data_IF_817983581151
#
_entry.id   IF_817983581151
#
_cell.length_a   1.000
_cell.length_b   1.000
_cell.length_c   1.000
_cell.angle_alpha   90.00
_cell.angle_beta   90.00
_cell.angle_gamma   90.00
#
_symmetry.space_group_name_H-M   'P 1'
#
loop_
_entity.id
_entity.type
_entity.pdbx_description
1 polymer ?
#
# COMPACT_ATOMS: atom_id res chain seq x y z
N UNK A 1 -11.31 2.03 1.76
CA UNK A 1 -10.56 0.70 0.48
C UNK A 1 -11.20 -0.16 -0.18
N UNK A 2 -11.71 -1.08 1.36
CA UNK A 2 -12.38 -2.25 0.60
C UNK A 2 -13.86 -2.23 -0.27
N UNK A 3 -13.78 -0.73 -0.07
CA UNK A 3 -15.37 -0.49 -0.57
C UNK A 3 -15.27 -0.47 -2.17
N UNK A 4 -13.96 0.45 -2.60
CA UNK A 4 -13.28 1.07 -3.56
C UNK A 4 -12.98 -0.19 -4.48
N UNK A 5 -12.77 -1.52 -3.66
CA UNK A 5 -11.74 -2.63 -4.44
C UNK A 5 -13.36 -3.59 -4.55
N UNK A 6 -14.32 -3.75 -4.06
CA UNK A 6 -16.08 -4.09 -4.31
C UNK A 6 -16.00 -3.20 -5.93
N UNK A 7 -15.79 -1.93 -5.80
CA UNK A 7 -16.37 -1.35 -6.90
C UNK A 7 -15.69 -0.95 -8.25
N UNK A 8 -14.36 -1.41 -7.95
CA UNK A 8 -13.19 -1.78 -9.01
C UNK A 8 -13.77 -3.36 -9.79
N UNK A 9 -14.53 -4.33 -9.12
CA UNK A 9 -14.63 -5.15 -9.74
C UNK A 9 -15.74 -5.26 -10.62
N UNK A 10 -16.98 -3.99 -10.42
CA UNK A 10 -17.90 -3.50 -11.56
C UNK A 10 -17.04 -3.07 -12.92
N UNK A 11 -16.06 -2.80 -12.55
CA UNK A 11 -15.58 -2.10 -13.41
C UNK A 11 -14.60 -3.06 -14.64
N UNK A 12 -14.50 -4.12 -14.08
CA UNK A 12 -13.87 -5.48 -14.79
C UNK A 12 -12.08 -5.39 -14.36
N UNK A 13 -11.83 -4.31 -13.41
CA UNK A 13 -10.34 -4.14 -13.14
C UNK A 13 -9.90 -5.10 -12.34
N UNK A 14 -9.79 -6.02 -12.48
CA UNK A 14 -9.13 -6.82 -11.31
C UNK A 14 -7.69 -6.60 -10.62
N UNK A 15 -6.88 -5.47 -11.20
CA UNK A 15 -5.83 -5.34 -10.40
C UNK A 15 -6.21 -4.15 -9.12
N UNK A 16 -6.79 -3.08 -9.64
CA UNK A 16 -7.81 -2.39 -8.67
C UNK A 16 -8.68 -3.35 -7.67
N UNK A 17 -9.54 -4.10 -8.58
CA UNK A 17 -10.20 -4.97 -7.23
C UNK A 17 -9.46 -5.58 -6.12
N UNK A 18 -8.13 -6.45 -6.48
CA UNK A 18 -7.25 -6.92 -5.79
C UNK A 18 -6.86 -6.12 -4.63
N UNK A 19 -5.77 -5.52 -5.65
CA UNK A 19 -5.23 -3.96 -4.55
C UNK A 19 -6.03 -3.48 -3.58
N UNK A 20 -6.69 -3.00 -3.87
CA UNK A 20 -7.92 -1.86 -2.75
C UNK A 20 -8.62 -2.87 -1.71
N UNK A 21 -8.93 -4.04 -2.15
CA UNK A 21 -9.62 -4.79 -0.81
C UNK A 21 -8.23 -5.53 0.16
N UNK A 22 -7.68 -6.18 -0.57
CA UNK A 22 -6.36 -6.48 0.12
C UNK A 22 -5.37 -5.59 1.10
N UNK A 23 -5.39 -4.50 0.83
CA UNK A 23 -4.98 -3.16 1.16
C UNK A 23 -5.77 -2.67 2.43
N UNK A 24 -7.45 -2.52 2.13
CA UNK A 24 -8.05 -2.31 3.24
C UNK A 24 -8.17 -3.47 3.87
N UNK A 25 -8.40 -4.82 4.01
CA UNK A 25 -7.90 -5.62 4.77
C UNK A 25 -7.22 -5.73 6.05
N UNK A 26 -5.85 -5.88 4.91
CA UNK A 26 -4.37 -5.17 5.50
C UNK A 26 -4.19 -4.03 7.04
N UNK A 27 -5.27 -3.00 6.80
CA UNK A 27 -5.53 -1.59 7.47
C UNK A 27 -6.23 -2.61 9.21
N UNK A 28 -7.67 -3.21 8.80
CA UNK A 28 -8.11 -3.94 9.55
C UNK A 28 -7.29 -4.82 10.61
N UNK A 29 -6.58 -5.73 9.35
CA UNK A 29 -5.54 -6.63 9.94
C UNK A 29 -4.46 -5.63 11.41
N UNK A 30 -3.99 -5.17 10.51
CA UNK A 30 -2.85 -4.72 11.29
C UNK A 30 -3.64 -3.61 12.88
N UNK A 31 -4.62 -2.89 12.56
CA UNK A 31 -5.24 -2.41 14.05
C UNK A 31 -5.90 -3.56 14.54
N UNK A 32 -6.07 -4.97 14.13
CA UNK A 32 -6.47 -5.70 15.36
C UNK A 32 -5.58 -6.13 15.74
N UNK A 33 -4.60 -6.38 15.35
CA UNK A 33 -3.00 -7.04 16.09
C UNK A 33 -2.07 -5.70 16.79
N UNK A 34 -2.37 -4.68 16.75
CA UNK A 34 -2.34 -3.62 17.94
C UNK A 34 -3.39 -3.51 18.78
N UNK A 35 -4.53 -3.65 18.59
CA UNK A 35 -5.88 -3.43 19.77
C UNK A 35 -6.19 -4.47 20.43
N UNK A 36 -6.16 -5.95 19.52
CA UNK A 36 -6.76 -6.92 20.68
C UNK A 36 -5.67 -7.14 21.90
N UNK A 37 -4.45 -7.06 22.07
CA UNK A 37 -3.55 -7.15 23.09
C UNK A 37 -4.14 -6.03 23.85
N UNK A 38 -4.35 -5.19 23.75
CA UNK A 38 -4.75 -3.49 25.26
C UNK A 38 -6.22 -4.20 25.25
N UNK A 39 -7.27 -5.05 24.89
CA UNK A 39 -8.48 -5.66 25.05
C UNK A 39 -8.45 -6.53 25.76
N UNK A 40 -7.08 -7.62 26.09
CA UNK A 40 -6.92 -8.41 26.43
C UNK A 40 -7.64 -9.58 25.55
N UNK A 41 -7.83 -9.53 24.19
CA UNK A 41 -8.36 -10.59 23.65
C UNK A 41 -7.33 -11.56 22.94
N UNK A 42 -6.03 -10.91 22.58
CA UNK A 42 -4.35 -11.66 21.96
C UNK A 42 -3.53 -11.23 22.94
N UNK A 43 -2.42 -11.95 22.96
CA UNK A 43 -1.23 -11.93 23.03
C UNK A 43 -0.06 -10.20 22.12
N UNK A 44 0.49 -9.93 22.61
CA UNK A 44 1.20 -8.58 22.04
C UNK A 44 2.21 -9.76 20.85
N UNK A 45 1.97 -9.58 19.77
CA UNK A 45 2.58 -9.83 18.64
C UNK A 45 4.28 -9.67 18.66
N UNK A 46 5.05 -11.35 18.69
CA UNK A 46 6.73 -10.86 18.44
C UNK A 46 7.02 -10.77 17.39
N UNK A 47 8.41 -9.58 17.57
CA UNK A 47 8.91 -8.77 16.56
C UNK A 47 8.85 -9.69 15.04
N UNK A 48 9.38 -11.23 15.21
CA UNK A 48 9.39 -12.29 14.76
C UNK A 48 7.94 -12.06 13.59
N UNK A 49 7.08 -12.39 14.74
CA UNK A 49 5.50 -13.19 13.63
C UNK A 49 5.08 -11.30 13.04
N UNK A 50 5.25 -9.82 13.37
CA UNK A 50 5.15 -9.07 13.03
C UNK A 50 6.02 -8.56 11.36
N UNK A 51 7.51 -9.01 11.89
CA UNK A 51 8.05 -8.68 10.14
C UNK A 51 7.62 -10.07 9.29
N UNK A 52 7.26 -11.01 10.03
CA UNK A 52 6.61 -12.07 9.13
C UNK A 52 5.48 -11.83 8.27
N UNK A 53 4.34 -11.21 9.14
CA UNK A 53 3.23 -10.71 8.27
C UNK A 53 3.49 -9.45 7.31
N UNK A 54 4.48 -8.80 7.87
CA UNK A 54 4.83 -7.74 7.01
C UNK A 54 5.57 -8.03 5.90
N UNK A 55 6.05 -9.04 6.05
CA UNK A 55 7.43 -9.50 4.71
C UNK A 55 6.04 -9.58 3.55
N UNK A 56 5.28 -10.54 3.91
CA UNK A 56 4.02 -11.03 3.04
C UNK A 56 2.90 -9.62 2.75
N UNK A 57 3.22 -9.07 2.91
CA UNK A 57 2.37 -7.70 2.42
C UNK A 57 3.22 -7.13 1.30
N UNK A 58 4.68 -7.34 1.88
CA UNK A 58 5.62 -6.24 1.27
C UNK A 58 6.22 -7.18 -0.40
N UNK A 59 5.88 -8.83 -0.17
CA UNK A 59 5.52 -9.41 -1.14
C UNK A 59 5.03 -9.95 -2.37
N UNK A 60 3.54 -9.35 -1.62
CA UNK A 60 2.77 -9.36 -2.27
C UNK A 60 2.61 -7.90 -3.20
N UNK A 61 3.16 -7.01 -2.56
CA UNK A 61 3.13 -5.88 -3.26
C UNK A 61 4.26 -5.70 -4.20
N UNK A 62 5.11 -6.23 -4.07
CA UNK A 62 6.55 -6.67 -5.16
C UNK A 62 5.49 -7.33 -6.52
N UNK A 63 5.27 -8.31 -6.13
CA UNK A 63 4.61 -9.01 -7.23
C UNK A 63 3.33 -7.60 -7.70
N UNK A 64 2.66 -7.15 -7.12
CA UNK A 64 1.45 -6.22 -7.71
C UNK A 64 2.14 -4.79 -8.31
N UNK A 65 3.32 -4.72 -8.25
CA UNK A 65 4.62 -3.45 -8.62
C UNK A 65 4.62 -3.92 -10.04
N UNK A 66 5.13 -5.18 -9.86
CA UNK A 66 5.41 -6.06 -11.31
C UNK A 66 4.00 -5.22 -12.33
N UNK A 67 2.76 -5.71 -11.96
CA UNK A 67 1.49 -5.85 -12.70
C UNK A 67 1.54 -4.16 -13.14
N UNK A 68 1.90 -2.84 -12.30
CA UNK A 68 1.81 -1.61 -12.92
C UNK A 68 2.77 -1.06 -13.90
N UNK A 69 3.40 -2.08 -14.20
CA UNK A 69 4.55 -1.51 -15.47
C UNK A 69 3.40 -1.32 -16.94
N UNK A 70 2.19 -2.21 -16.79
CA UNK A 70 1.29 -1.68 -17.70
C UNK A 70 0.38 -0.49 -17.79
N UNK A 71 0.33 0.07 -16.63
CA UNK A 71 -0.46 1.41 -16.18
C UNK A 71 0.23 2.83 -15.98
N UNK A 72 0.04 3.99 -15.27
CA UNK A 72 0.85 4.86 -15.56
C UNK A 72 1.83 5.00 -14.23
N UNK A 73 2.46 5.83 -14.74
CA UNK A 73 4.11 6.29 -13.63
C UNK A 73 3.59 6.37 -12.52
N UNK A 74 2.50 7.04 -11.94
CA UNK A 74 2.27 7.55 -10.61
C UNK A 74 1.98 6.20 -9.40
N UNK A 75 1.11 5.54 -10.20
CA UNK A 75 1.03 4.10 -9.83
C UNK A 75 2.30 3.30 -9.51
N UNK A 76 3.07 3.36 -10.32
CA UNK A 76 4.48 2.54 -10.52
C UNK A 76 5.45 3.31 -9.12
N UNK A 77 5.23 4.39 -9.19
CA UNK A 77 6.09 4.70 -8.16
C UNK A 77 5.36 4.99 -6.59
N UNK A 78 3.80 4.78 -6.78
CA UNK A 78 2.82 4.39 -5.29
C UNK A 78 3.42 2.70 -4.78
N UNK A 79 3.23 1.62 -6.00
CA UNK A 79 3.71 0.35 -5.46
C UNK A 79 4.81 0.23 -5.51
N UNK A 80 6.07 1.02 -6.04
CA UNK A 80 7.13 1.09 -5.75
C UNK A 80 7.45 0.87 -4.14
N UNK A 81 7.40 2.44 -4.00
CA UNK A 81 7.67 3.22 -2.85
C UNK A 81 6.95 2.20 -1.68
N UNK A 82 5.70 1.69 -2.01
CA UNK A 82 5.50 0.87 -1.12
C UNK A 82 6.03 -0.26 -0.81
N UNK A 83 6.25 -0.94 -1.88
CA UNK A 83 7.17 -1.96 -1.55
C UNK A 83 8.06 -2.11 -0.53
N UNK A 84 9.07 -0.92 -0.88
CA UNK A 84 10.44 -0.54 -0.45
C UNK A 84 9.91 -0.11 1.20
N UNK A 85 8.57 0.76 1.47
CA UNK A 85 8.05 0.32 3.02
C UNK A 85 8.05 -0.56 3.34
N UNK A 86 6.87 -1.87 2.71
CA UNK A 86 6.90 -3.00 3.83
C UNK A 86 8.07 -3.81 3.71
N UNK A 87 8.91 -4.18 3.41
CA UNK A 87 10.46 -4.51 3.10
C UNK A 87 11.19 -3.77 4.11
N UNK A 88 11.08 -2.30 4.87
CA UNK A 88 11.78 -1.74 5.51
C UNK A 88 11.22 -2.20 7.27
N UNK A 89 9.99 -2.28 6.89
CA UNK A 89 8.97 -2.05 8.14
C UNK A 89 9.77 -4.33 8.71
N UNK A 90 9.28 -4.76 7.77
CA UNK A 90 9.80 -6.08 8.05
C UNK A 90 11.02 -6.05 8.81
N UNK A 91 12.36 -5.83 7.67
CA UNK A 91 13.35 -6.05 7.75
C UNK A 91 13.65 -5.14 9.53
N UNK A 92 13.12 -3.81 10.09
CA UNK A 92 13.19 -2.96 11.03
C UNK A 92 12.76 -4.09 12.48
N UNK A 93 11.68 -4.46 11.87
CA UNK A 93 10.72 -5.79 12.85
C UNK A 93 11.66 -6.77 13.03
N UNK A 94 12.29 -6.81 12.10
CA UNK A 94 12.90 -8.50 12.46
C UNK A 94 14.76 -8.58 13.16
N UNK A 95 14.83 -6.99 12.72
CA UNK A 95 16.34 -6.88 13.39
C UNK A 95 16.11 -5.92 14.60
N UNK A 96 15.45 -5.45 15.23
CA UNK A 96 14.59 -4.67 16.19
C UNK A 96 15.19 -3.31 15.92
N UNK A 97 15.68 -2.83 14.72
CA UNK A 97 16.25 -1.69 14.40
C UNK A 97 15.00 -0.79 14.30
N UNK A 98 15.61 0.53 15.23
CA UNK A 98 14.85 1.62 15.44
C UNK A 98 15.37 2.76 13.70
N UNK A 99 16.65 2.86 13.54
CA UNK A 99 17.02 3.30 12.59
C UNK A 99 16.18 2.87 11.07
N UNK A 100 16.14 1.88 11.23
CA UNK A 100 14.96 0.89 9.87
C UNK A 100 13.70 1.66 9.58
N UNK A 101 13.04 1.72 11.18
CA UNK A 101 12.21 1.70 11.00
C UNK A 101 11.68 3.26 11.58
N UNK A 102 13.00 3.91 11.19
CA UNK A 102 12.53 5.35 11.32
C UNK A 102 12.69 5.89 9.78
N UNK A 103 13.48 5.07 8.83
CA UNK A 103 13.87 5.06 7.19
C UNK A 103 12.55 4.81 6.78
N UNK A 104 11.90 3.45 7.19
CA UNK A 104 10.24 2.98 6.99
C UNK A 104 9.72 4.56 7.36
N UNK A 105 9.38 5.06 8.15
CA UNK A 105 8.23 6.13 8.73
C UNK A 105 8.54 7.33 7.63
N UNK A 106 9.66 7.65 6.92
CA UNK A 106 10.08 8.64 6.22
C UNK A 106 9.40 8.32 4.94
N UNK A 107 9.40 6.89 4.25
CA UNK A 107 9.30 6.35 2.89
C UNK A 107 8.02 6.34 3.13
N UNK A 108 7.25 6.18 4.37
CA UNK A 108 5.68 5.89 4.32
C UNK A 108 4.86 7.09 3.83
N UNK A 109 5.82 8.80 4.52
CA UNK A 109 5.29 9.57 4.13
C UNK A 109 5.52 10.14 2.82
N UNK A 110 6.17 9.60 1.62
CA UNK A 110 6.62 9.82 0.44
C UNK A 110 5.35 8.74 -0.20
N UNK A 111 5.52 7.84 0.15
CA UNK A 111 4.29 6.79 -0.17
C UNK A 111 2.72 7.15 -0.22
N UNK A 112 2.82 7.48 0.61
CA UNK A 112 1.07 8.06 1.07
C UNK A 112 1.33 9.26 0.24
N UNK A 113 1.86 10.04 0.34
CA UNK A 113 1.67 11.70 -0.46
C UNK A 113 1.68 11.59 -1.78
N UNK A 114 2.16 10.62 -2.38
CA UNK A 114 2.14 9.86 -3.83
C UNK A 114 0.77 9.07 -4.05
N UNK A 115 0.41 8.19 -3.27
CA UNK A 115 -1.06 7.93 -3.36
C UNK A 115 -2.10 9.16 -3.50
N UNK A 116 -1.80 9.84 -2.78
CA UNK A 116 -2.57 11.30 -2.56
C UNK A 116 -2.58 12.01 -3.51
N UNK A 117 -1.46 12.00 -4.13
CA UNK A 117 -1.18 12.85 -5.53
C UNK A 117 -2.01 11.70 -6.38
N UNK A 118 -1.73 11.01 -6.78
CA UNK A 118 -2.23 9.69 -8.01
C UNK A 118 -3.84 9.79 -7.72
N UNK A 119 -4.54 9.49 -6.27
CA UNK A 119 -6.19 9.72 -6.12
C UNK A 119 -6.70 10.80 -6.59
N UNK A 120 -6.09 12.03 -5.82
CA UNK A 120 -6.38 13.52 -6.34
C UNK A 120 -6.46 13.84 -7.83
N UNK A 121 -5.29 13.53 -8.29
CA UNK A 121 -5.06 13.23 -10.39
C UNK A 121 -6.37 12.82 -10.52
N UNK A 122 -6.43 11.71 -10.42
CA UNK A 122 -7.63 10.86 -11.51
C UNK A 122 -8.94 11.51 -10.77
N UNK A 123 -9.76 12.37 -9.94
CA UNK A 123 -10.57 13.07 -9.50
C UNK A 123 -10.63 14.42 -10.34
N UNK A 124 -9.45 15.07 -10.01
CA UNK A 124 -9.08 16.35 -10.83
C UNK A 124 -9.64 16.22 -12.68
N UNK A 125 -8.46 14.95 -12.92
CA UNK A 125 -8.17 14.87 -14.64
C UNK A 125 -9.69 14.22 -14.81
N UNK A 126 -10.69 13.78 -14.32
CA UNK A 126 -12.20 13.44 -14.54
C UNK A 126 -12.82 14.46 -14.74
N UNK A 127 -12.90 15.16 -13.40
CA UNK A 127 -13.74 16.60 -13.39
C UNK A 127 -13.88 17.78 -14.97
N UNK A 128 -12.34 17.72 -15.08
CA UNK A 128 -12.03 19.08 -16.05
C UNK A 128 -12.01 18.04 -16.94
N UNK A 129 -12.43 16.90 -17.23
CA UNK A 129 -12.31 16.43 -18.73
C UNK A 129 -10.93 16.19 -19.68
N UNK A 130 -10.26 16.73 -18.70
CA UNK A 130 -8.58 16.69 -19.65
C UNK A 130 -7.62 16.14 -18.38
N UNK A 131 -6.51 16.31 -18.86
CA UNK A 131 -5.23 16.07 -18.44
C UNK A 131 -4.91 17.07 -17.56
N UNK A 132 -5.07 17.68 -16.39
CA UNK A 132 -4.98 18.68 -15.69
C UNK A 132 -3.51 18.36 -14.83
N UNK A 133 -3.49 17.78 -13.90
CA UNK A 133 -2.42 16.89 -13.23
C UNK A 133 -1.27 15.47 -13.77
N UNK A 134 -0.62 15.24 -14.34
CA UNK A 134 -0.03 14.37 -14.82
C UNK A 134 -0.04 13.29 -14.25
N UNK A 135 -0.67 11.72 -14.65
CA UNK A 135 -0.51 10.50 -14.43
C UNK A 135 0.60 9.95 -15.08
N UNK A 136 1.18 9.81 -15.69
CA UNK A 136 2.27 9.57 -16.57
C UNK A 136 1.64 8.13 -17.59
N UNK A 137 1.09 8.38 -18.72
CA UNK A 137 0.68 7.15 -19.25
C UNK A 137 1.71 6.29 -19.84
N UNK A 138 1.59 4.67 -19.22
CA UNK A 138 2.57 3.91 -19.85
C UNK A 138 2.43 4.44 -22.02
N UNK A 139 3.74 4.21 -22.51
CA UNK A 139 3.39 4.86 -23.58
C UNK A 139 2.58 3.80 -24.19
N UNK A 140 1.96 3.49 -25.48
CA UNK A 140 0.91 2.41 -26.02
C UNK A 140 2.06 1.05 -26.41
#
# INVERSE_FOLDING_TARGET
QIIAGVMEWKKKNTFGTTAFTSYGLFWLTLVALLLFPRLGWAETPAPLSMAAYLFIWGLFTAVMFIGTWRLNRALQMVFGTLTVLFWLLALGNLFESTVIIRLAGYEGILCGGLAIYTGLSQVLNELYGRELLPLGTAGK
#
